data_IF_456382052024
#
_entry.id   IF_456382052024
#
_cell.length_a   1.000
_cell.length_b   1.000
_cell.length_c   1.000
_cell.angle_alpha   90.00
_cell.angle_beta   90.00
_cell.angle_gamma   90.00
#
_symmetry.space_group_name_H-M   'P 1'
#
loop_
_entity.id
_entity.type
_entity.pdbx_description
1 polymer ?
#
# COMPACT_ATOMS: atom_id res chain seq x y z
N UNK A 1 1.78 54.78 2.99
CA UNK A 1 3.06 54.24 2.80
C UNK A 1 3.08 53.58 4.27
N UNK A 2 3.19 51.92 3.97
CA UNK A 2 3.27 50.82 4.80
C UNK A 2 3.07 49.05 4.18
N UNK A 3 3.90 48.88 2.92
CA UNK A 3 3.99 47.93 2.34
C UNK A 3 4.68 46.55 3.72
N UNK A 4 3.94 45.86 4.03
CA UNK A 4 3.78 45.11 5.00
C UNK A 4 4.96 44.14 4.55
N UNK A 5 6.44 44.06 4.50
CA UNK A 5 7.26 43.06 4.26
C UNK A 5 6.65 41.12 4.61
N UNK A 6 5.97 40.52 3.26
CA UNK A 6 5.73 39.91 3.05
C UNK A 6 7.06 38.62 2.47
N UNK A 7 8.23 38.72 2.79
CA UNK A 7 9.70 37.85 2.72
C UNK A 7 9.90 37.66 3.97
N UNK A 8 8.98 36.95 4.98
CA UNK A 8 9.51 36.28 5.95
C UNK A 8 9.92 34.64 5.44
N UNK A 9 11.70 35.20 4.82
CA UNK A 9 12.39 34.23 4.41
C UNK A 9 12.68 32.82 4.73
N UNK A 10 11.94 32.21 4.66
CA UNK A 10 11.81 30.88 5.37
C UNK A 10 12.63 30.24 4.50
N UNK A 11 14.36 29.93 4.96
CA UNK A 11 15.19 29.10 4.68
C UNK A 11 14.45 27.72 4.79
N UNK A 12 14.68 26.88 4.33
CA UNK A 12 13.88 25.26 3.93
C UNK A 12 14.58 24.72 5.58
N UNK A 13 13.84 24.46 6.47
CA UNK A 13 14.16 23.70 7.51
C UNK A 13 15.69 22.77 7.36
N UNK A 14 16.49 22.49 8.13
CA UNK A 14 17.38 21.44 8.04
C UNK A 14 16.73 20.72 8.01
N UNK A 15 17.03 19.06 7.61
CA UNK A 15 16.09 17.47 7.67
C UNK A 15 16.87 17.38 8.75
N UNK A 16 15.92 16.45 9.98
CA UNK A 16 16.41 16.00 11.05
C UNK A 16 16.76 14.71 10.61
N UNK A 17 17.66 14.07 10.75
CA UNK A 17 18.20 12.95 10.25
C UNK A 17 17.67 11.70 10.95
N UNK A 18 17.49 11.85 12.30
CA UNK A 18 17.26 11.02 13.19
C UNK A 18 15.43 10.73 13.18
N UNK A 19 14.75 12.29 12.98
CA UNK A 19 12.80 11.76 12.44
C UNK A 19 12.82 11.23 11.17
N UNK A 20 13.84 11.69 10.13
CA UNK A 20 14.03 10.83 9.03
C UNK A 20 14.09 9.32 9.13
N UNK A 21 15.03 8.78 9.68
CA UNK A 21 15.68 8.10 10.05
C UNK A 21 14.26 6.70 10.76
N UNK A 22 13.92 7.47 11.33
CA UNK A 22 13.15 6.88 12.30
C UNK A 22 11.37 6.46 11.09
N UNK A 23 11.08 7.35 10.30
CA UNK A 23 10.43 7.31 9.99
C UNK A 23 10.19 6.43 8.89
N UNK A 24 11.54 6.79 7.82
CA UNK A 24 12.10 5.45 7.04
C UNK A 24 12.04 4.14 7.50
N UNK A 25 12.56 3.79 8.86
CA UNK A 25 12.52 3.01 9.66
C UNK A 25 11.23 1.78 9.71
N UNK A 26 10.03 2.71 9.67
CA UNK A 26 8.91 2.25 9.96
C UNK A 26 8.27 1.94 9.02
N UNK A 27 7.89 2.65 7.56
CA UNK A 27 7.30 2.29 6.94
C UNK A 27 7.90 1.37 6.23
N UNK A 28 9.50 0.87 6.40
CA UNK A 28 10.41 -0.39 5.96
C UNK A 28 10.05 -1.80 6.72
N UNK A 29 9.05 -1.42 7.77
CA UNK A 29 8.59 -2.00 9.31
C UNK A 29 7.60 -2.90 8.30
N UNK A 30 6.62 -1.91 8.36
CA UNK A 30 4.87 -2.27 8.38
C UNK A 30 5.03 -2.33 6.50
N UNK A 31 5.31 -1.95 5.48
CA UNK A 31 5.30 -2.58 4.13
C UNK A 31 6.47 -3.89 4.00
N UNK A 32 7.43 -4.38 5.43
CA UNK A 32 8.15 -5.57 4.76
C UNK A 32 7.08 -6.77 5.56
N UNK A 33 6.23 -6.17 6.20
CA UNK A 33 4.99 -6.92 7.02
C UNK A 33 3.94 -7.02 6.05
N UNK A 34 3.68 -6.43 5.54
CA UNK A 34 2.58 -6.23 3.66
C UNK A 34 3.03 -7.29 3.24
N UNK A 35 4.34 -7.46 2.89
CA UNK A 35 5.38 -8.38 1.54
C UNK A 35 5.15 -9.51 2.59
N UNK A 36 5.37 -9.43 4.15
CA UNK A 36 5.53 -11.11 4.41
C UNK A 36 3.84 -11.62 3.95
N UNK A 37 2.89 -10.81 4.31
CA UNK A 37 1.28 -11.28 4.45
C UNK A 37 1.40 -11.74 3.05
N UNK A 38 1.57 -10.79 2.18
CA UNK A 38 1.37 -11.49 1.02
C UNK A 38 2.18 -12.20 0.20
N UNK A 39 3.30 -12.82 0.82
CA UNK A 39 3.66 -13.99 0.32
C UNK A 39 3.33 -14.74 0.72
N UNK A 40 2.80 -14.83 2.40
CA UNK A 40 2.43 -15.95 2.69
C UNK A 40 0.96 -16.40 2.68
N UNK A 41 -0.15 -15.75 1.60
CA UNK A 41 -0.74 -16.03 1.42
C UNK A 41 -0.90 -16.58 -0.12
N UNK A 42 -0.13 -15.90 -1.18
CA UNK A 42 0.45 -17.09 -1.96
C UNK A 42 1.06 -18.36 -1.73
N UNK A 43 1.93 -18.40 -0.87
CA UNK A 43 2.37 -20.22 -0.50
C UNK A 43 1.12 -20.66 0.54
N UNK A 44 0.42 -20.01 1.11
CA UNK A 44 -1.31 -20.84 0.72
C UNK A 44 -2.23 -21.29 0.43
N UNK A 45 -1.96 -20.07 -0.99
CA UNK A 45 -2.88 -20.67 -2.03
C UNK A 45 -2.18 -21.52 -3.17
N UNK A 46 -0.94 -22.14 -2.57
CA UNK A 46 0.16 -22.87 -3.86
C UNK A 46 -1.09 -23.72 -4.57
N UNK A 47 -2.22 -24.24 -4.73
CA UNK A 47 -2.77 -24.98 -5.10
C UNK A 47 -3.38 -24.30 -6.68
N UNK A 48 -3.51 -22.99 -6.52
CA UNK A 48 -4.09 -22.07 -7.81
C UNK A 48 -2.91 -21.82 -8.96
N UNK A 49 -1.77 -22.47 -8.23
CA UNK A 49 -0.62 -22.26 -9.44
C UNK A 49 0.16 -24.02 -10.00
N UNK A 50 -0.82 -24.77 -9.56
CA UNK A 50 -1.11 -26.42 -10.11
C UNK A 50 -1.40 -26.14 -11.80
N UNK A 51 -0.65 -27.63 -11.92
CA UNK A 51 -0.79 -27.36 -13.67
C UNK A 51 -2.69 -27.36 -14.28
N UNK A 52 -3.21 -26.72 -14.76
CA UNK A 52 -4.57 -26.95 -15.26
C UNK A 52 -5.45 -25.96 -14.66
N UNK A 53 -4.54 -25.34 -13.34
CA UNK A 53 -5.28 -24.12 -12.77
C UNK A 53 -5.16 -22.80 -13.47
N UNK A 54 -5.96 -21.94 -13.74
CA UNK A 54 -5.87 -20.64 -13.76
C UNK A 54 -4.60 -19.60 -13.66
N UNK A 55 -3.55 -19.95 -12.77
CA UNK A 55 -2.90 -19.30 -12.59
C UNK A 55 -1.73 -20.09 -12.48
N UNK A 56 -1.49 -21.30 -13.45
CA UNK A 56 -0.24 -21.85 -14.02
C UNK A 56 0.11 -21.50 -14.44
N UNK A 57 1.33 -21.90 -14.89
CA UNK A 57 2.41 -20.95 -15.69
C UNK A 57 2.28 -21.29 -16.64
N UNK A 58 1.48 -22.32 -17.26
CA UNK A 58 0.97 -22.74 -18.98
C UNK A 58 0.13 -22.05 -19.47
N UNK A 59 -0.63 -20.87 -18.54
CA UNK A 59 -1.61 -20.38 -18.81
C UNK A 59 -1.12 -18.63 -18.73
N UNK A 60 0.30 -18.39 -17.90
CA UNK A 60 0.84 -17.85 -17.48
C UNK A 60 1.24 -16.65 -18.85
N UNK A 61 2.53 -17.92 -19.00
CA UNK A 61 3.39 -17.99 -20.18
C UNK A 61 2.49 -17.26 -21.48
N UNK A 62 1.46 -17.58 -21.59
CA UNK A 62 1.01 -17.24 -22.83
C UNK A 62 0.31 -15.82 -23.20
N UNK A 63 0.57 -14.90 -22.08
CA UNK A 63 0.20 -13.61 -22.14
C UNK A 63 0.87 -12.79 -23.16
N UNK A 64 2.32 -12.91 -22.75
CA UNK A 64 2.99 -12.25 -23.58
C UNK A 64 3.98 -12.91 -24.47
N UNK A 65 4.50 -12.78 -25.62
CA UNK A 65 5.21 -13.20 -26.54
C UNK A 65 6.49 -13.36 -25.76
N UNK A 66 7.47 -12.55 -25.38
CA UNK A 66 8.59 -12.50 -24.57
C UNK A 66 8.89 -13.92 -23.22
N UNK A 67 7.24 -14.20 -22.74
CA UNK A 67 7.58 -15.28 -22.09
C UNK A 67 7.91 -16.99 -22.75
N UNK A 68 7.16 -16.97 -23.69
CA UNK A 68 7.36 -18.07 -24.79
C UNK A 68 8.74 -18.17 -25.57
N UNK A 69 9.12 -19.43 -26.12
CA UNK A 69 9.53 -19.68 -26.93
C UNK A 69 11.16 -19.80 -26.02
N UNK A 70 12.33 -18.70 -26.83
CA UNK A 70 13.93 -19.23 -26.35
C UNK A 70 14.05 -19.22 -24.81
N UNK A 71 13.15 -18.25 -24.16
CA UNK A 71 12.92 -17.55 -23.04
C UNK A 71 12.31 -18.64 -21.85
N UNK A 72 11.39 -19.67 -22.56
CA UNK A 72 10.42 -20.38 -21.65
C UNK A 72 11.22 -21.01 -20.68
N UNK A 73 12.50 -21.77 -20.74
CA UNK A 73 13.10 -22.85 -20.11
C UNK A 73 13.33 -22.08 -18.85
N UNK A 74 14.26 -20.82 -19.45
CA UNK A 74 14.52 -20.25 -18.25
C UNK A 74 13.33 -19.27 -17.28
N UNK A 75 12.39 -18.91 -17.93
CA UNK A 75 11.38 -18.44 -17.40
C UNK A 75 10.38 -19.60 -16.59
N UNK A 76 10.45 -20.38 -16.78
CA UNK A 76 9.74 -21.87 -16.03
C UNK A 76 11.00 -22.12 -14.91
N UNK A 77 12.15 -22.13 -14.96
CA UNK A 77 12.49 -22.10 -14.03
C UNK A 77 12.39 -21.17 -12.37
N UNK A 78 11.75 -20.10 -12.50
CA UNK A 78 11.29 -19.32 -11.91
C UNK A 78 9.61 -19.21 -11.56
N UNK A 79 9.25 -19.36 -12.95
CA UNK A 79 7.50 -19.04 -12.44
C UNK A 79 6.42 -20.11 -12.84
N UNK A 80 7.54 -21.30 -12.88
CA UNK A 80 6.44 -23.06 -12.65
C UNK A 80 6.64 -22.89 -10.81
N UNK A 81 5.62 -23.97 -10.92
CA UNK A 81 5.33 -23.64 -9.36
C UNK A 81 6.22 -24.05 -8.17
N UNK A 82 7.16 -24.89 -8.41
CA UNK A 82 8.50 -25.19 -7.59
C UNK A 82 9.32 -23.85 -7.46
N UNK A 83 9.38 -23.21 -8.42
CA UNK A 83 10.44 -21.61 -9.02
C UNK A 83 9.65 -20.71 -8.28
N UNK A 84 8.14 -20.32 -8.20
CA UNK A 84 7.63 -19.50 -7.74
C UNK A 84 7.20 -19.49 -6.12
N UNK A 85 7.22 -21.22 -5.41
CA UNK A 85 7.37 -21.20 -4.11
C UNK A 85 8.93 -20.83 -3.65
N UNK A 86 9.67 -21.11 -4.35
CA UNK A 86 11.27 -20.94 -3.62
C UNK A 86 11.06 -19.00 -3.70
N UNK A 87 10.33 -18.27 -4.86
CA UNK A 87 10.57 -17.03 -4.86
C UNK A 87 10.00 -16.28 -3.66
N UNK A 88 8.50 -16.80 -3.44
CA UNK A 88 7.90 -16.00 -2.31
C UNK A 88 8.57 -16.71 -1.07
N UNK A 89 9.09 -17.68 -0.87
CA UNK A 89 9.90 -18.13 0.00
C UNK A 89 10.87 -17.17 0.74
N UNK A 90 11.33 -16.79 -0.32
CA UNK A 90 12.97 -16.07 -0.60
C UNK A 90 12.34 -13.91 -0.13
N UNK A 91 11.16 -13.93 -0.71
CA UNK A 91 10.54 -13.13 0.03
C UNK A 91 10.14 -13.10 1.48
N UNK A 92 9.42 -13.92 1.78
CA UNK A 92 9.67 -13.76 3.22
C UNK A 92 10.46 -13.83 4.01
N UNK A 93 11.60 -14.32 3.52
CA UNK A 93 13.21 -14.13 4.39
C UNK A 93 13.42 -12.51 4.17
N UNK A 94 13.02 -12.09 2.88
CA UNK A 94 13.64 -10.44 2.38
C UNK A 94 12.85 -9.55 3.20
N UNK A 95 11.58 -10.07 3.05
CA UNK A 95 10.76 -8.92 4.40
C UNK A 95 10.64 -8.88 5.80
N UNK A 96 11.29 -10.42 6.22
CA UNK A 96 11.84 -10.62 7.89
C UNK A 96 13.04 -9.92 7.88
N UNK A 97 13.75 -9.67 7.18
CA UNK A 97 15.10 -9.30 6.94
C UNK A 97 14.64 -7.13 6.99
N UNK A 98 13.90 -6.73 6.38
CA UNK A 98 13.55 -5.28 6.36
C UNK A 98 12.89 -5.11 7.76
N UNK A 99 12.03 -5.99 8.23
CA UNK A 99 11.38 -5.96 9.89
C UNK A 99 12.14 -6.22 10.99
N UNK A 100 13.58 -6.37 10.86
CA UNK A 100 15.00 -6.91 11.48
C UNK A 100 15.36 -5.44 11.70
N UNK A 101 15.35 -4.91 13.32
CA UNK A 101 16.06 -3.28 13.24
C UNK A 101 17.87 -4.25 13.17
N UNK A 102 18.09 -5.06 13.74
CA UNK A 102 19.87 -5.27 13.70
C UNK A 102 20.51 -5.73 12.35
N UNK A 103 19.32 -5.90 11.12
CA UNK A 103 19.78 -6.51 9.62
C UNK A 103 20.85 -5.25 9.41
N UNK A 104 22.11 -5.60 8.52
CA UNK A 104 22.84 -4.31 8.20
C UNK A 104 22.54 -3.83 7.08
N UNK A 105 22.27 -2.76 6.70
CA UNK A 105 22.29 -1.94 6.10
C UNK A 105 21.86 -2.06 4.35
N UNK A 106 23.46 -2.65 3.89
CA UNK A 106 23.85 -3.51 2.83
C UNK A 106 22.40 -4.66 2.34
N UNK A 107 21.93 -5.59 3.61
CA UNK A 107 21.42 -6.80 3.74
C UNK A 107 19.77 -5.99 3.59
N UNK A 108 19.37 -4.82 4.08
CA UNK A 108 17.98 -3.98 4.00
C UNK A 108 17.97 -3.60 2.90
N UNK A 109 18.97 -3.57 1.76
CA UNK A 109 19.02 -2.44 0.29
C UNK A 109 18.60 -3.36 -0.76
N UNK A 110 19.60 -5.08 -0.45
CA UNK A 110 19.07 -6.54 -1.28
C UNK A 110 17.95 -6.73 -1.09
N UNK A 111 17.24 -6.55 0.29
CA UNK A 111 16.06 -6.98 0.87
C UNK A 111 14.91 -6.46 0.00
N UNK A 112 14.98 -4.66 0.22
CA UNK A 112 14.15 -3.77 -0.38
C UNK A 112 14.11 -4.24 -2.24
N UNK A 113 15.11 -4.03 -2.96
CA UNK A 113 15.42 -4.07 -4.22
C UNK A 113 14.80 -5.66 -4.81
N UNK A 114 15.32 -6.59 -3.93
CA UNK A 114 14.69 -8.12 -4.29
C UNK A 114 12.94 -7.74 -4.11
N UNK A 115 12.59 -7.33 -3.18
CA UNK A 115 11.13 -7.30 -3.06
C UNK A 115 10.05 -6.76 -4.22
N UNK A 116 11.30 -5.34 -4.66
CA UNK A 116 10.41 -4.74 -5.32
C UNK A 116 10.50 -5.24 -6.80
N UNK A 117 11.72 -6.04 -7.21
CA UNK A 117 12.01 -6.47 -8.59
C UNK A 117 10.98 -8.00 -8.56
N UNK A 118 11.01 -8.68 -7.54
CA UNK A 118 10.18 -9.75 -7.71
C UNK A 118 8.65 -9.45 -7.48
N UNK A 119 8.36 -8.46 -7.12
CA UNK A 119 6.56 -7.68 -7.31
C UNK A 119 6.62 -7.16 -8.57
N UNK A 120 7.30 -6.53 -9.58
CA UNK A 120 7.07 -6.38 -10.71
C UNK A 120 7.25 -7.59 -11.55
N UNK A 121 8.09 -8.81 -10.67
CA UNK A 121 8.00 -9.98 -11.89
C UNK A 121 6.54 -11.13 -11.67
N UNK A 122 6.14 -11.08 -10.43
CA UNK A 122 4.65 -11.53 -9.79
C UNK A 122 3.81 -10.84 -10.49
N UNK A 123 3.67 -9.54 -10.58
CA UNK A 123 2.70 -8.89 -11.34
C UNK A 123 2.07 -8.99 -12.70
N UNK A 124 3.87 -9.45 -13.59
CA UNK A 124 3.63 -9.25 -14.76
C UNK A 124 3.19 -10.80 -15.36
N UNK A 125 3.99 -11.72 -14.35
CA UNK A 125 3.25 -13.64 -14.21
C UNK A 125 1.87 -13.39 -14.18
N UNK A 126 1.27 -12.88 -13.04
CA UNK A 126 -0.25 -13.33 -12.55
C UNK A 126 -0.77 -11.74 -12.34
N UNK A 127 -1.31 -11.59 -13.06
CA UNK A 127 -2.20 -10.02 -12.93
C UNK A 127 -3.48 -10.07 -12.57
N UNK A 128 -4.12 -11.39 -12.58
CA UNK A 128 -5.07 -11.89 -12.12
C UNK A 128 -5.35 -11.87 -10.89
N UNK A 129 -6.13 -11.48 -9.79
CA UNK A 129 -6.33 -11.69 -8.36
C UNK A 129 -5.08 -10.11 -7.76
N UNK A 130 -4.75 -9.38 -8.94
CA UNK A 130 -4.11 -8.45 -8.74
C UNK A 130 -5.27 -7.04 -7.98
N UNK A 131 -4.72 -6.10 -7.39
CA UNK A 131 -5.45 -4.76 -6.53
C UNK A 131 -4.68 -3.93 -6.63
N UNK A 132 -5.54 -3.35 -5.60
CA UNK A 132 -4.80 -1.70 -5.37
C UNK A 132 -3.67 -1.98 -4.47
N UNK A 133 -3.98 -2.63 -3.41
CA UNK A 133 -2.70 -3.01 -2.72
C UNK A 133 -1.62 -3.36 -3.11
N UNK A 134 -1.95 -4.16 -3.93
CA UNK A 134 -0.50 -5.11 -4.98
C UNK A 134 0.54 -3.12 -5.51
N UNK A 135 -0.54 -2.59 -5.79
CA UNK A 135 0.16 -1.63 -6.74
C UNK A 135 0.49 -0.33 -5.43
N UNK A 136 -0.06 0.09 -4.18
CA UNK A 136 0.83 0.46 -3.28
C UNK A 136 2.08 0.02 -2.76
N UNK A 137 1.86 -1.97 -2.62
CA UNK A 137 2.75 -2.39 -1.64
C UNK A 137 4.14 -1.97 -3.17
N UNK A 138 3.62 -2.66 -4.27
CA UNK A 138 5.05 -2.21 -5.30
C UNK A 138 5.85 -0.85 -5.14
N UNK A 139 4.72 0.21 -5.21
CA UNK A 139 5.10 1.60 -5.16
C UNK A 139 5.93 1.84 -4.04
N UNK A 140 5.70 1.25 -2.53
CA UNK A 140 6.21 1.82 -1.53
C UNK A 140 7.38 0.88 -1.41
N UNK A 141 7.52 0.17 -2.14
CA UNK A 141 8.47 -1.25 -1.83
C UNK A 141 9.74 -0.83 -2.95
N UNK A 142 9.21 -0.18 -4.30
CA UNK A 142 10.20 0.67 -4.81
C UNK A 142 10.70 1.86 -4.23
N UNK A 143 10.04 2.80 -4.16
CA UNK A 143 10.26 3.57 -2.93
C UNK A 143 11.34 3.39 -1.76
N UNK A 144 11.22 2.70 -1.09
CA UNK A 144 12.29 1.95 -0.10
C UNK A 144 13.20 1.50 -0.64
N UNK A 145 12.99 0.65 -1.57
CA UNK A 145 14.61 0.51 -2.49
C UNK A 145 15.95 1.78 -3.06
N UNK A 146 14.77 2.85 -3.45
CA UNK A 146 15.44 3.89 -3.97
C UNK A 146 15.90 5.09 -2.77
N UNK A 147 14.97 5.09 -1.41
CA UNK A 147 15.77 5.63 -0.80
C UNK A 147 17.02 5.06 0.32
N UNK A 148 17.55 3.67 -0.13
CA UNK A 148 18.29 2.97 0.35
C UNK A 148 19.19 3.11 -0.57
N UNK A 149 18.88 3.08 -2.10
CA UNK A 149 20.26 3.39 -2.79
C UNK A 149 20.38 5.03 -2.71
N UNK A 150 19.83 5.76 -2.29
CA UNK A 150 20.36 7.00 -2.41
C UNK A 150 20.22 7.21 -0.98
N UNK A 151 20.93 6.63 -0.01
CA UNK A 151 20.80 6.53 1.74
C UNK A 151 22.04 7.99 2.09
N UNK A 152 22.86 8.34 1.34
CA UNK A 152 23.72 9.17 1.56
C UNK A 152 23.21 10.57 1.69
N UNK A 153 22.46 10.58 0.66
CA UNK A 153 21.64 12.12 0.41
C UNK A 153 19.98 12.30 0.99
N UNK A 154 19.95 13.41 1.94
CA UNK A 154 18.94 13.51 3.04
C UNK A 154 17.90 13.75 2.37
N UNK A 155 18.00 14.59 0.92
CA UNK A 155 17.23 15.23 0.08
C UNK A 155 16.43 14.43 -0.43
N UNK A 156 17.22 13.42 -1.56
CA UNK A 156 16.51 12.41 -1.84
C UNK A 156 15.74 11.41 -1.24
N UNK A 157 16.05 10.69 0.16
CA UNK A 157 15.17 10.32 1.32
C UNK A 157 13.90 11.04 1.31
N UNK A 158 14.37 12.15 1.84
CA UNK A 158 12.66 13.10 1.84
C UNK A 158 11.92 13.15 1.05
N UNK A 159 12.31 12.99 -0.14
CA UNK A 159 11.57 13.31 -1.74
C UNK A 159 10.92 11.57 -1.63
N UNK A 160 11.75 10.57 -1.37
CA UNK A 160 10.77 9.41 -1.21
C UNK A 160 9.93 9.27 0.22
N UNK A 161 9.81 9.49 1.04
CA UNK A 161 8.87 10.23 2.03
C UNK A 161 7.54 10.52 1.31
N UNK A 162 7.80 12.01 0.93
CA UNK A 162 6.86 12.90 0.52
C UNK A 162 6.60 12.15 -0.61
N UNK A 163 6.81 11.36 -1.43
CA UNK A 163 6.40 10.63 -2.60
C UNK A 163 5.30 9.70 -2.06
N UNK A 164 5.70 8.68 -1.38
CA UNK A 164 4.99 7.72 -0.44
C UNK A 164 3.60 8.40 0.06
N UNK A 165 3.68 9.57 1.35
CA UNK A 165 3.09 10.30 1.57
C UNK A 165 2.34 11.25 0.61
N UNK A 166 2.06 11.17 -0.69
CA UNK A 166 1.37 11.98 -2.20
C UNK A 166 1.00 11.41 -2.70
N UNK A 167 1.45 10.01 -2.77
CA UNK A 167 0.51 8.90 -3.51
C UNK A 167 -0.32 8.02 -2.68
N UNK A 168 0.14 8.06 -1.29
CA UNK A 168 -1.35 8.32 -0.72
C UNK A 168 -2.34 8.63 -0.33
N UNK A 169 -2.13 9.84 -0.51
CA UNK A 169 -3.37 11.23 0.00
C UNK A 169 -3.77 11.10 -1.96
N UNK A 170 -3.38 11.04 -3.14
CA UNK A 170 -3.73 10.88 -4.01
C UNK A 170 -4.94 9.58 -4.13
N UNK A 171 -4.04 8.83 -3.38
CA UNK A 171 -5.00 7.46 -3.69
C UNK A 171 -6.01 7.23 -2.93
N UNK A 172 -6.23 7.93 -1.92
CA UNK A 172 -7.72 8.32 -1.14
C UNK A 172 -8.39 9.54 -1.51
N UNK A 173 -7.78 10.45 -2.02
CA UNK A 173 -8.48 11.70 -2.57
C UNK A 173 -8.88 11.25 -3.66
N UNK A 174 -8.20 10.53 -4.83
CA UNK A 174 -9.06 10.12 -5.98
C UNK A 174 -10.16 9.30 -5.82
N UNK A 175 -10.06 7.94 -4.72
CA UNK A 175 -10.99 7.26 -4.72
C UNK A 175 -12.35 7.90 -4.09
N UNK A 176 -12.26 8.70 -2.97
CA UNK A 176 -13.33 9.19 -2.43
C UNK A 176 -14.11 10.20 -3.58
N UNK A 177 -13.30 11.24 -4.24
CA UNK A 177 -13.62 11.77 -5.83
C UNK A 177 -14.90 11.02 -6.49
N UNK A 178 -14.27 9.79 -7.00
CA UNK A 178 -14.75 8.99 -8.19
C UNK A 178 -15.85 8.26 -6.78
N UNK A 179 -16.31 8.06 -5.81
CA UNK A 179 -17.38 7.61 -4.66
C UNK A 179 -18.27 8.63 -5.01
N UNK A 180 -17.87 10.05 -4.60
CA UNK A 180 -18.81 11.28 -4.56
C UNK A 180 -19.64 11.54 -5.74
N UNK A 181 -19.32 10.65 -7.29
CA UNK A 181 -19.46 11.47 -8.92
C UNK A 181 -20.35 10.48 -8.81
N UNK A 182 -20.47 9.15 -8.46
CA UNK A 182 -21.31 7.91 -8.54
C UNK A 182 -22.63 7.89 -7.43
N UNK A 183 -23.80 7.92 -8.80
CA UNK A 183 -24.57 7.68 -7.84
C UNK A 183 -24.97 6.25 -6.59
N UNK A 184 -24.13 5.11 -7.36
CA UNK A 184 -24.61 4.11 -6.43
C UNK A 184 -24.06 4.01 -5.36
N UNK A 185 -23.01 5.11 -5.19
CA UNK A 185 -22.27 5.36 -3.60
C UNK A 185 -22.76 6.75 -3.16
N UNK A 186 -23.58 7.66 -3.51
CA UNK A 186 -24.44 8.15 -2.88
C UNK A 186 -25.65 7.52 -2.11
N UNK A 187 -26.02 6.96 -2.83
CA UNK A 187 -26.97 6.26 -2.27
C UNK A 187 -26.97 5.03 -1.41
N UNK A 188 -25.81 3.94 -1.26
CA UNK A 188 -25.37 3.42 -0.87
C UNK A 188 -25.45 2.08 -0.96
N UNK A 189 -25.79 1.72 -1.99
CA UNK A 189 -26.53 0.42 -2.94
C UNK A 189 -24.81 -0.45 -3.16
N UNK A 190 -23.79 0.77 -3.65
CA UNK A 190 -22.91 -0.02 -3.77
C UNK A 190 -21.96 -0.77 -2.66
N UNK A 191 -22.35 0.18 -1.40
CA UNK A 191 -21.99 -0.73 0.11
C UNK A 191 -22.36 -1.79 -0.07
N UNK A 192 -24.06 -2.09 -0.08
CA UNK A 192 -24.61 -3.19 0.33
C UNK A 192 -24.22 -4.26 -0.94
N UNK A 193 -23.76 -3.78 -2.11
CA UNK A 193 -23.95 -4.56 -3.25
C UNK A 193 -22.01 -5.30 -3.39
N UNK A 194 -21.40 -4.69 -2.93
CA UNK A 194 -20.11 -5.18 -2.57
C UNK A 194 -19.84 -6.64 -1.93
N UNK A 195 -21.17 -6.48 -0.75
CA UNK A 195 -21.16 -7.69 0.17
C UNK A 195 -21.81 -8.46 -0.40
N UNK A 196 -22.63 -8.42 -1.46
CA UNK A 196 -23.17 -10.20 -2.31
C UNK A 196 -22.25 -10.83 -3.30
N UNK A 197 -20.99 -9.83 -3.17
CA UNK A 197 -20.26 -10.31 -4.47
C UNK A 197 -19.73 -12.03 -3.83
N UNK A 198 -19.19 -12.73 -4.88
CA UNK A 198 -18.44 -13.99 -4.87
C UNK A 198 -17.34 -13.65 -4.05
N UNK A 199 -16.43 -12.66 -4.48
CA UNK A 199 -14.99 -12.46 -4.26
C UNK A 199 -15.15 -11.58 -2.76
N UNK A 200 -15.56 -10.50 -2.24
CA UNK A 200 -15.29 -10.22 -1.54
C UNK A 200 -16.69 -9.61 -0.42
N UNK A 201 -17.62 -10.83 -0.93
CA UNK A 201 -18.93 -10.86 0.16
C UNK A 201 -18.89 -11.37 1.11
N UNK A 202 -20.13 -10.71 2.23
CA UNK A 202 -19.81 -11.57 3.72
C UNK A 202 -21.53 -11.66 3.96
N UNK A 203 -22.32 -13.19 3.78
CA UNK A 203 -23.48 -12.92 4.15
C UNK A 203 -24.43 -12.32 4.91
N UNK A 204 -23.89 -12.15 6.64
CA UNK A 204 -24.35 -11.81 6.85
C UNK A 204 -24.36 -9.90 7.12
N UNK A 205 -23.15 -9.48 6.35
CA UNK A 205 -23.41 -8.09 6.36
C UNK A 205 -24.01 -7.37 4.87
N UNK A 206 -24.27 -8.49 4.35
CA UNK A 206 -25.13 -8.20 2.69
C UNK A 206 -26.66 -8.11 3.63
N UNK A 207 -27.01 -9.38 4.52
CA UNK A 207 -28.64 -8.99 5.10
C UNK A 207 -28.63 -8.16 5.79
N UNK A 208 -27.93 -7.39 6.88
CA UNK A 208 -27.69 -5.99 7.60
C UNK A 208 -28.12 -5.05 6.87
N UNK A 209 -27.60 -5.26 5.86
CA UNK A 209 -27.04 -4.04 4.97
C UNK A 209 -28.58 -4.01 4.43
N UNK A 210 -28.45 -4.78 3.56
CA UNK A 210 -30.06 -4.73 2.82
C UNK A 210 -31.58 -5.17 3.55
N UNK A 211 -31.34 -5.31 4.55
CA UNK A 211 -32.56 -4.96 5.71
C UNK A 211 -32.34 -3.03 6.24
N UNK A 212 -31.27 -2.64 6.21
CA UNK A 212 -31.19 -1.16 6.93
C UNK A 212 -30.53 -0.01 5.59
N UNK A 213 -31.39 0.24 4.68
CA UNK A 213 -30.66 0.78 3.29
C UNK A 213 -29.91 2.38 4.01
N UNK A 214 -30.47 2.94 5.15
CA UNK A 214 -30.14 3.84 5.67
C UNK A 214 -28.74 3.90 5.61
N UNK A 215 -28.46 2.83 6.82
CA UNK A 215 -27.08 2.32 7.32
C UNK A 215 -26.23 2.19 6.15
N UNK A 216 -26.30 2.38 4.89
CA UNK A 216 -25.51 1.17 4.09
C UNK A 216 -25.32 2.90 3.11
N UNK A 217 -26.44 3.68 3.38
CA UNK A 217 -25.84 5.12 2.80
C UNK A 217 -25.35 6.06 3.72
N UNK A 218 -24.68 5.95 5.05
CA UNK A 218 -24.84 6.48 5.90
C UNK A 218 -23.37 5.80 5.89
N UNK A 219 -23.20 4.46 5.72
CA UNK A 219 -21.59 4.09 5.41
C UNK A 219 -20.64 4.49 4.10
N UNK A 220 -21.68 4.63 2.76
CA UNK A 220 -21.38 4.90 2.10
C UNK A 220 -21.11 6.64 2.05
N UNK A 221 -21.60 7.18 2.80
CA UNK A 221 -21.65 8.94 2.94
C UNK A 221 -20.31 9.00 3.46
N UNK A 222 -19.64 8.22 4.49
CA UNK A 222 -18.23 8.20 5.61
C UNK A 222 -17.23 7.40 4.47
N UNK A 223 -17.28 6.58 3.84
CA UNK A 223 -16.48 6.23 3.17
C UNK A 223 -15.71 7.79 2.40
N UNK A 224 -17.02 8.26 1.46
CA UNK A 224 -17.20 9.29 1.09
C UNK A 224 -16.22 10.21 1.56
N UNK A 225 -16.67 11.27 2.33
CA UNK A 225 -16.48 11.92 3.40
C UNK A 225 -14.65 11.29 3.44
N UNK A 226 -14.66 10.49 3.99
CA UNK A 226 -13.03 9.63 4.77
C UNK A 226 -12.44 10.25 3.90
N UNK A 227 -12.11 9.11 2.62
CA UNK A 227 -11.42 9.13 1.68
C UNK A 227 -11.15 10.98 0.84
N UNK A 228 -12.36 11.36 0.55
CA UNK A 228 -12.14 12.95 0.15
C UNK A 228 -11.36 13.72 1.21
N UNK A 229 -11.71 13.81 2.16
CA UNK A 229 -10.55 14.54 3.44
C UNK A 229 -9.25 14.27 3.94
N UNK A 230 -9.20 12.76 3.73
CA UNK A 230 -7.66 12.24 3.82
C UNK A 230 -6.87 12.69 3.72
N UNK A 231 -6.90 13.65 2.93
CA UNK A 231 -5.10 14.88 1.95
C UNK A 231 -5.18 15.86 3.22
N UNK A 232 -6.23 16.16 3.88
CA UNK A 232 -5.91 17.14 4.49
C UNK A 232 -5.02 16.59 5.72
N UNK A 233 -4.92 15.49 6.57
CA UNK A 233 -3.64 15.19 6.57
C UNK A 233 -2.58 15.94 7.12
N UNK A 234 -2.11 16.25 5.55
CA UNK A 234 -0.81 16.70 5.71
C UNK A 234 -0.54 18.17 6.01
N UNK A 235 -2.10 19.14 6.47
CA UNK A 235 -2.11 19.93 6.71
C UNK A 235 -2.99 20.37 8.03
N UNK A 236 -3.80 19.77 8.43
CA UNK A 236 -4.61 19.96 9.43
C UNK A 236 -4.07 19.76 10.57
N UNK A 237 -4.88 20.70 11.20
CA UNK A 237 -3.79 20.92 13.31
C UNK A 237 -3.99 19.09 13.92
N UNK A 238 -3.33 18.98 14.68
CA UNK A 238 -2.63 17.67 14.83
C UNK A 238 -3.78 16.72 15.62
N UNK A 239 -5.13 17.15 16.39
CA UNK A 239 -6.34 16.45 16.72
C UNK A 239 -6.95 16.09 15.12
N UNK A 240 -7.00 16.52 14.45
CA UNK A 240 -7.85 16.33 12.96
C UNK A 240 -6.83 15.08 12.29
N UNK A 241 -5.61 15.54 11.94
CA UNK A 241 -4.62 14.79 11.39
C UNK A 241 -4.80 13.44 11.91
N UNK A 242 -4.40 12.89 13.37
CA UNK A 242 -4.76 11.80 13.88
C UNK A 242 -6.11 11.30 13.48
N UNK A 243 -7.29 11.77 13.88
CA UNK A 243 -8.65 11.24 13.22
C UNK A 243 -8.67 11.14 12.20
N UNK A 244 -8.44 11.80 10.70
CA UNK A 244 -7.51 11.32 9.90
C UNK A 244 -7.37 9.68 9.53
N UNK A 245 -6.05 10.04 10.20
CA UNK A 245 -4.82 8.44 10.42
C UNK A 245 -5.45 7.44 10.66
N UNK A 246 -6.41 7.96 11.75
CA UNK A 246 -7.19 6.21 12.73
C UNK A 246 -8.50 5.84 11.80
N UNK A 247 -9.51 7.00 11.39
CA UNK A 247 -10.50 6.51 10.29
C UNK A 247 -9.89 5.83 8.79
N UNK A 248 -8.91 6.07 8.25
CA UNK A 248 -7.87 5.48 7.26
C UNK A 248 -8.06 4.27 7.80
N UNK A 249 -7.06 3.76 9.11
CA UNK A 249 -6.84 2.74 9.70
C UNK A 249 -7.77 1.52 9.46
N UNK A 250 -9.11 2.33 10.44
CA UNK A 250 -9.98 1.64 10.75
C UNK A 250 -11.12 1.28 9.29
N UNK A 251 -10.64 2.08 8.16
CA UNK A 251 -11.30 1.84 7.11
C UNK A 251 -10.55 0.28 6.74
N UNK A 252 -9.24 0.55 6.45
CA UNK A 252 -8.42 -0.90 5.38
C UNK A 252 -9.01 -2.34 7.08
N UNK A 253 -8.78 -1.96 8.31
CA UNK A 253 -9.14 -2.91 8.75
C UNK A 253 -10.71 -3.48 8.54
N UNK A 254 -11.56 -2.70 8.73
CA UNK A 254 -12.92 -2.91 8.64
C UNK A 254 -13.01 -4.03 6.97
N UNK A 255 -12.25 -3.48 6.16
CA UNK A 255 -12.19 -3.87 4.41
C UNK A 255 -11.71 -5.09 4.74
N UNK A 256 -10.74 -5.65 5.67
CA UNK A 256 -9.93 -6.99 6.19
C UNK A 256 -10.60 -7.97 6.91
N UNK A 257 -11.89 -7.48 7.70
CA UNK A 257 -12.41 -8.19 8.37
C UNK A 257 -13.42 -8.11 7.35
N UNK A 258 -14.53 -7.61 6.83
CA UNK A 258 -15.74 -7.57 6.09
C UNK A 258 -15.25 -8.34 4.44
N UNK A 259 -14.79 -7.90 4.06
CA UNK A 259 -14.16 -8.20 2.70
C UNK A 259 -12.99 -9.53 2.78
N UNK A 260 -12.32 -9.67 3.40
CA UNK A 260 -11.12 -10.55 3.77
C UNK A 260 -9.78 -9.67 2.77
N UNK A 261 -10.04 -8.22 2.29
CA UNK A 261 -9.03 -7.58 2.23
C UNK A 261 -7.89 -7.13 2.98
N UNK A 262 -7.10 -8.39 3.13
CA UNK A 262 -5.87 -8.26 4.37
C UNK A 262 -4.45 -7.78 3.92
N UNK A 263 -4.26 -7.54 2.73
CA UNK A 263 -2.90 -6.85 1.93
C UNK A 263 -3.20 -5.74 2.29
N UNK A 264 -4.38 -4.84 2.23
CA UNK A 264 -4.89 -3.56 2.04
C UNK A 264 -4.30 -3.08 3.26
N UNK A 265 -4.29 -3.41 4.71
CA UNK A 265 -4.54 -3.40 5.86
C UNK A 265 -2.66 -2.77 5.68
N UNK A 266 -2.06 -3.84 5.70
CA UNK A 266 -0.37 -3.12 5.43
C UNK A 266 0.05 -2.53 4.45
N UNK A 267 -0.53 -2.65 3.18
CA UNK A 267 -0.11 -1.94 2.04
C UNK A 267 -0.61 0.07 2.11
N UNK A 268 -1.40 -0.31 2.74
CA UNK A 268 -1.64 1.18 3.28
C UNK A 268 -1.17 1.87 4.50
N UNK A 269 -0.84 1.36 5.93
CA UNK A 269 -0.75 1.63 6.76
C UNK A 269 1.33 1.65 6.97
N UNK A 270 1.70 0.81 5.85
CA UNK A 270 3.23 0.98 5.60
C UNK A 270 2.95 2.57 5.05
N UNK A 271 2.22 2.95 4.23
CA UNK A 271 2.60 4.77 3.72
C UNK A 271 2.74 5.75 5.01
N UNK A 272 1.79 5.37 5.91
CA UNK A 272 1.20 6.11 7.66
C UNK A 272 2.21 7.09 8.02
N UNK A 273 3.78 6.38 8.10
CA UNK A 273 4.90 6.89 8.80
C UNK A 273 5.41 7.99 7.74
N UNK A 274 5.09 7.60 6.77
CA UNK A 274 5.44 8.64 5.61
C UNK A 274 4.39 10.03 5.93
N UNK A 275 2.97 9.50 6.04
CA UNK A 275 2.15 10.70 6.13
C UNK A 275 2.45 11.75 7.38
N UNK A 276 2.47 11.06 8.16
CA UNK A 276 2.90 11.01 9.68
C UNK A 276 4.63 12.63 9.60
N UNK A 277 5.76 12.16 8.86
CA UNK A 277 6.94 12.36 8.82
C UNK A 277 6.25 14.25 8.05
N UNK A 278 5.82 14.08 7.16
CA UNK A 278 5.43 14.69 5.99
C UNK A 278 4.61 15.59 6.58
N UNK A 279 3.75 15.28 7.52
CA UNK A 279 2.89 16.07 7.91
C UNK A 279 2.73 17.42 8.40
N UNK A 280 1.97 18.55 8.64
CA UNK A 280 2.65 19.90 9.53
C UNK A 280 2.35 19.79 10.45
N UNK A 281 1.40 19.08 10.89
CA UNK A 281 0.98 19.07 12.64
C UNK A 281 1.68 18.10 13.30
N UNK A 282 2.11 17.16 12.26
CA UNK A 282 2.62 15.59 12.96
C UNK A 282 4.23 15.00 13.19
N UNK A 283 4.72 15.43 11.93
CA UNK A 283 6.00 15.41 11.72
C UNK A 283 7.24 16.76 12.10
N UNK A 284 6.07 17.65 13.02
CA UNK A 284 6.68 19.12 13.91
C UNK A 284 6.68 18.45 15.34
N UNK A 285 7.81 17.66 15.34
CA UNK A 285 8.46 17.49 16.51
C UNK A 285 8.43 19.22 17.51
N UNK A 286 7.76 19.23 18.45
CA UNK A 286 7.83 20.42 19.23
C UNK A 286 9.10 20.23 19.93
N UNK A 287 9.65 21.15 19.73
CA UNK A 287 10.88 22.31 20.75
C UNK A 287 9.67 22.75 21.53
N UNK A 288 9.57 22.45 22.45
CA UNK A 288 9.38 22.53 24.05
C UNK A 288 10.84 23.20 23.88
#
# INVERSE_FOLDING_TARGET
MAIIDIRKNRSPRPIDRREQDHALNRVEQLTGLGAAVSSLEYLASSRDFDRGELLSWETARTRYRWMSGKSEKALAAVFDKPGIQVLFGMRVFAAATLMNPRASAQSKTAAATYLAGTNFAVHARSPYGSDGSETVLTISLTTLALSRWFGADPRARQACLWFIAAQSCLSYGIAGAAKAISPVWRDGSAVRDIFRTKMFGHKLAFSVLRDRPRMARALGQVTIVGETLFPLVLVAPKPIARALIGVGAGFHVGNAVGMGLNRFVWAFLGTYPAIIYCSRALGRGKKQ
#
